data_IF_069519877727
#
_entry.id   IF_069519877727
#
_cell.length_a   1.000
_cell.length_b   1.000
_cell.length_c   1.000
_cell.angle_alpha   90.00
_cell.angle_beta   90.00
_cell.angle_gamma   90.00
#
_symmetry.space_group_name_H-M   'P 1'
#
loop_
_entity.id
_entity.type
_entity.pdbx_description
1 polymer ?
#
# COMPACT_ATOMS: atom_id res chain seq x y z
N UNK A 1 -8.50 6.96 0.32
CA UNK A 1 -8.83 8.06 -0.84
C UNK A 1 -10.71 8.36 -0.68
N UNK A 2 -11.42 7.26 -0.27
CA UNK A 2 -13.28 7.23 -0.48
C UNK A 2 -13.20 8.54 0.36
N UNK A 3 -12.58 9.34 1.32
CA UNK A 3 -13.39 10.32 2.26
C UNK A 3 -12.89 11.61 1.11
N UNK A 4 -12.30 11.75 0.47
CA UNK A 4 -12.20 12.77 -0.26
C UNK A 4 -13.67 13.17 -0.95
N UNK A 5 -13.75 14.67 -1.27
CA UNK A 5 -15.42 15.32 -1.29
C UNK A 5 -15.81 15.07 -2.91
N UNK A 6 -14.71 14.91 -3.71
CA UNK A 6 -14.72 14.61 -5.23
C UNK A 6 -14.81 13.31 -5.44
N UNK A 7 -13.87 12.15 -4.70
CA UNK A 7 -14.30 11.17 -5.57
C UNK A 7 -14.23 10.17 -6.25
N UNK A 8 -15.77 10.56 -6.68
CA UNK A 8 -16.35 10.62 -7.78
C UNK A 8 -16.10 10.88 -8.95
N UNK A 9 -16.08 12.36 -8.65
CA UNK A 9 -15.64 12.69 -10.01
C UNK A 9 -14.09 12.46 -10.21
N UNK A 10 -13.37 12.30 -9.40
CA UNK A 10 -12.07 11.82 -9.90
C UNK A 10 -11.77 10.44 -11.05
N UNK A 11 -12.48 9.62 -10.46
CA UNK A 11 -13.02 8.33 -11.16
C UNK A 11 -13.31 8.28 -12.11
N UNK A 12 -14.50 9.43 -12.74
CA UNK A 12 -14.87 9.79 -14.17
C UNK A 12 -14.29 10.28 -14.97
N UNK A 13 -13.04 11.22 -13.93
CA UNK A 13 -12.16 12.00 -15.35
C UNK A 13 -11.23 10.56 -15.85
N UNK A 14 -10.77 9.98 -14.78
CA UNK A 14 -9.62 8.46 -14.85
C UNK A 14 -10.52 7.38 -15.78
N UNK A 15 -11.70 7.13 -15.87
CA UNK A 15 -12.19 6.29 -17.05
C UNK A 15 -12.24 7.50 -18.11
N UNK A 16 -12.09 8.42 -18.35
CA UNK A 16 -12.86 9.05 -19.86
C UNK A 16 -10.85 9.05 -20.33
N UNK A 17 -9.92 9.00 -19.34
CA UNK A 17 -8.28 8.69 -20.22
C UNK A 17 -8.29 7.16 -20.25
N UNK A 18 -8.85 6.41 -20.18
CA UNK A 18 -9.64 4.56 -20.32
C UNK A 18 -8.02 3.88 -19.10
N UNK A 19 -8.21 4.80 -17.65
CA UNK A 19 -7.43 4.41 -16.34
C UNK A 19 -8.00 3.27 -16.07
N UNK A 20 -7.25 2.16 -15.82
CA UNK A 20 -7.57 1.43 -14.79
C UNK A 20 -7.44 2.10 -13.59
N UNK A 21 -8.02 1.28 -12.61
CA UNK A 21 -8.43 2.08 -11.04
C UNK A 21 -8.27 0.90 -10.24
N UNK A 22 -7.34 0.86 -9.50
CA UNK A 22 -7.46 0.09 -8.19
C UNK A 22 -7.39 0.72 -6.82
N UNK A 23 -8.34 0.36 -5.67
CA UNK A 23 -8.79 1.34 -4.67
C UNK A 23 -8.63 0.36 -3.63
N UNK A 24 -7.77 0.99 -2.65
CA UNK A 24 -7.47 0.40 -1.45
C UNK A 24 -8.43 0.92 -0.48
N UNK A 25 -9.20 0.45 0.20
CA UNK A 25 -10.10 1.05 1.80
C UNK A 25 -10.02 0.36 2.46
N UNK A 26 -10.04 0.45 3.90
CA UNK A 26 -11.33 -0.01 4.84
C UNK A 26 -12.61 -0.50 4.76
N UNK A 27 -13.47 0.32 3.56
CA UNK A 27 -14.71 0.06 3.37
C UNK A 27 -15.48 0.87 4.51
N UNK A 28 -15.20 1.66 5.45
CA UNK A 28 -15.87 2.11 6.75
C UNK A 28 -16.18 3.51 6.48
N UNK A 29 -17.42 3.77 6.94
CA UNK A 29 -17.63 5.38 6.76
C UNK A 29 -18.80 5.66 5.53
N UNK A 30 -18.78 5.10 4.28
CA UNK A 30 -19.82 5.51 3.64
C UNK A 30 -21.12 4.90 3.92
N UNK A 31 -21.90 5.62 3.09
CA UNK A 31 -23.53 5.31 2.69
C UNK A 31 -23.85 4.28 1.91
N UNK A 32 -24.59 3.20 1.53
CA UNK A 32 -25.11 2.60 0.63
C UNK A 32 -24.69 2.88 -0.66
N UNK A 33 -25.89 4.04 -1.12
CA UNK A 33 -25.61 4.86 -2.12
C UNK A 33 -24.72 5.54 -2.65
N UNK A 34 -23.46 5.58 -1.51
CA UNK A 34 -22.04 6.64 -2.13
C UNK A 34 -21.66 5.14 -2.96
N UNK A 35 -21.41 3.63 -2.26
CA UNK A 35 -21.24 2.49 -2.96
C UNK A 35 -21.41 1.99 -4.21
N UNK A 36 -22.66 2.63 -4.31
CA UNK A 36 -23.02 2.28 -5.42
C UNK A 36 -23.12 3.25 -7.04
N UNK A 37 -23.27 4.43 -6.40
CA UNK A 37 -22.66 5.48 -7.13
C UNK A 37 -21.24 5.30 -7.43
N UNK A 38 -20.53 4.63 -6.79
CA UNK A 38 -18.96 4.47 -7.65
C UNK A 38 -18.73 3.09 -8.14
N UNK A 39 -19.98 2.05 -8.31
CA UNK A 39 -19.66 0.54 -8.73
C UNK A 39 -20.39 0.89 -10.01
N UNK A 40 -21.03 2.12 -10.34
CA UNK A 40 -21.54 2.68 -11.51
C UNK A 40 -20.84 3.14 -12.23
N UNK A 41 -19.55 3.57 -11.70
CA UNK A 41 -18.17 4.39 -12.84
C UNK A 41 -17.08 3.57 -13.13
N UNK A 42 -17.21 2.05 -12.11
CA UNK A 42 -16.08 1.00 -12.48
C UNK A 42 -16.28 -0.08 -13.30
N UNK A 43 -15.66 -0.38 -13.43
CA UNK A 43 -15.30 -1.78 -14.53
C UNK A 43 -14.93 -2.73 -13.89
N UNK A 44 -15.08 -3.85 -15.07
CA UNK A 44 -14.76 -5.15 -14.60
C UNK A 44 -13.15 -5.52 -14.37
N UNK A 45 -12.38 -4.61 -14.77
CA UNK A 45 -11.00 -4.12 -15.03
C UNK A 45 -10.50 -3.36 -13.93
N UNK A 46 -11.15 -2.93 -13.30
CA UNK A 46 -10.78 -2.39 -11.92
C UNK A 46 -11.17 -2.89 -10.54
N UNK A 47 -10.42 -2.73 -9.69
CA UNK A 47 -10.49 -3.35 -8.49
C UNK A 47 -10.53 -2.51 -7.28
N UNK A 48 -11.33 -3.46 -5.52
CA UNK A 48 -11.28 -2.63 -4.98
C UNK A 48 -10.49 -3.83 -3.93
N UNK A 49 -9.86 -3.83 -3.10
CA UNK A 49 -9.35 -3.88 -1.91
C UNK A 49 -9.83 -3.69 -1.21
N UNK A 50 -10.50 -4.32 -0.16
CA UNK A 50 -10.67 -4.07 1.60
C UNK A 50 -9.83 -4.37 2.24
N UNK A 51 -9.47 -3.48 2.93
CA UNK A 51 -8.32 -4.13 4.27
C UNK A 51 -8.99 -3.95 5.66
N UNK A 52 -9.27 -6.08 5.65
CA UNK A 52 -9.83 -5.79 7.00
C UNK A 52 -9.38 -7.01 7.74
N UNK A 53 -8.93 -7.05 8.82
CA UNK A 53 -7.62 -7.15 9.91
C UNK A 53 -8.32 -7.81 10.87
N UNK A 54 -9.65 -8.98 10.79
CA UNK A 54 -10.30 -9.85 12.07
C UNK A 54 -11.75 -9.83 11.67
N UNK A 55 -12.64 -10.26 12.17
CA UNK A 55 -13.50 -10.07 12.22
C UNK A 55 -14.38 -9.02 13.06
N UNK A 56 -15.85 -9.11 13.48
CA UNK A 56 -16.77 -8.13 13.60
C UNK A 56 -15.85 -7.68 15.31
N UNK A 57 -15.79 -8.63 16.37
CA UNK A 57 -14.97 -8.68 17.33
C UNK A 57 -12.74 -8.49 17.66
N UNK A 58 -12.71 -8.18 16.56
CA UNK A 58 -11.45 -8.35 16.29
C UNK A 58 -11.09 -7.01 15.44
N UNK A 59 -11.14 -6.79 14.72
CA UNK A 59 -10.72 -6.04 12.75
C UNK A 59 -11.15 -4.51 13.89
N UNK A 60 -11.77 -4.19 14.48
CA UNK A 60 -11.71 -2.85 15.26
C UNK A 60 -10.24 -2.82 16.54
N UNK A 61 -9.71 -3.53 16.94
CA UNK A 61 -8.51 -3.49 17.49
C UNK A 61 -7.52 -2.91 16.50
N UNK A 62 -7.08 -3.08 15.62
CA UNK A 62 -6.21 -2.30 14.72
C UNK A 62 -6.77 -1.06 13.61
N UNK A 63 -8.00 -1.56 13.14
CA UNK A 63 -8.94 -0.23 11.99
C UNK A 63 -9.70 0.14 13.51
N UNK A 64 -8.94 1.22 13.89
CA UNK A 64 -9.83 1.98 15.19
C UNK A 64 -10.80 3.04 14.52
N UNK A 65 -11.82 2.93 15.07
CA UNK A 65 -13.20 3.41 14.26
C UNK A 65 -13.68 2.82 13.07
N UNK A 66 -13.39 1.84 12.58
CA UNK A 66 -13.91 0.82 11.24
C UNK A 66 -14.91 0.28 12.23
N UNK A 67 -16.10 0.54 11.35
CA UNK A 67 -17.86 -0.22 11.48
C UNK A 67 -18.09 -1.27 11.43
N UNK A 68 -17.98 -2.11 11.50
CA UNK A 68 -18.07 -3.78 10.62
C UNK A 68 -19.64 -3.53 9.89
N UNK A 69 -20.46 -3.09 10.21
CA UNK A 69 -21.85 -3.19 9.54
C UNK A 69 -21.51 -2.57 8.28
N UNK A 70 -21.05 -1.27 8.47
CA UNK A 70 -21.36 -0.36 6.92
C UNK A 70 -19.91 -1.19 6.36
N UNK A 71 -19.14 -1.96 6.61
CA UNK A 71 -18.10 -2.71 6.02
C UNK A 71 -18.64 -3.40 5.48
N UNK A 72 -19.97 -4.82 5.65
CA UNK A 72 -20.56 -5.25 5.50
C UNK A 72 -21.20 -4.79 4.79
N UNK A 73 -21.56 -3.70 4.67
CA UNK A 73 -22.80 -3.39 3.54
C UNK A 73 -22.18 -3.31 2.67
N UNK A 74 -20.59 -2.60 2.49
CA UNK A 74 -20.11 -1.77 1.66
C UNK A 74 -19.67 -3.24 0.46
N UNK A 75 -19.03 -4.19 0.85
CA UNK A 75 -18.90 -5.65 0.23
C UNK A 75 -20.26 -6.21 -0.54
N UNK A 76 -21.59 -6.48 0.44
CA UNK A 76 -22.29 -6.87 -0.19
C UNK A 76 -22.68 -5.99 -1.57
N UNK A 77 -22.68 -5.05 -1.65
CA UNK A 77 -22.76 -3.87 -2.51
C UNK A 77 -22.22 -4.17 -3.86
N UNK A 78 -21.05 -3.99 -3.53
CA UNK A 78 -19.75 -3.89 -4.65
C UNK A 78 -19.33 -5.58 -5.53
N UNK A 79 -19.57 -6.62 -4.45
CA UNK A 79 -19.71 -7.71 -5.08
C UNK A 79 -20.96 -8.27 -5.97
N UNK A 80 -21.69 -7.40 -6.19
CA UNK A 80 -23.20 -7.57 -6.79
C UNK A 80 -22.80 -7.17 -8.05
N UNK A 81 -21.44 -6.56 -8.33
CA UNK A 81 -21.02 -5.84 -9.55
C UNK A 81 -19.71 -6.34 -9.99
N UNK A 82 -19.37 -6.31 -11.50
CA UNK A 82 -18.71 -7.24 -12.15
C UNK A 82 -17.28 -6.59 -11.84
N UNK A 83 -17.02 -6.27 -10.52
CA UNK A 83 -15.65 -5.16 -10.21
C UNK A 83 -14.98 -6.62 -9.07
N UNK A 84 -12.96 -6.18 -9.84
CA UNK A 84 -12.61 -7.40 -9.00
C UNK A 84 -12.30 -6.96 -7.63
N UNK A 85 -13.11 -7.65 -6.87
CA UNK A 85 -12.59 -7.73 -5.41
C UNK A 85 -12.01 -8.37 -4.61
N UNK A 86 -11.14 -7.65 -3.29
CA UNK A 86 -9.68 -8.51 -2.45
C UNK A 86 -10.33 -8.10 -1.05
N UNK A 87 -10.84 -9.18 -0.37
CA UNK A 87 -10.00 -8.95 1.21
C UNK A 87 -8.57 -9.12 1.66
N UNK A 88 -7.93 -8.09 2.01
CA UNK A 88 -6.79 -8.03 2.22
C UNK A 88 -6.80 -8.17 3.91
N UNK A 89 -6.38 -9.07 4.72
CA UNK A 89 -5.98 -9.68 6.01
C UNK A 89 -4.94 -9.45 6.45
N UNK A 90 -4.38 -8.67 7.78
CA UNK A 90 -2.84 -8.38 8.05
C UNK A 90 -3.04 -9.09 9.33
N UNK A 91 -2.40 -10.22 9.17
CA UNK A 91 -2.07 -11.01 10.50
C UNK A 91 -1.53 -10.05 12.10
N UNK A 92 -1.80 -10.86 12.79
CA UNK A 92 -1.59 -10.12 14.04
C UNK A 92 -2.12 -11.27 15.31
N UNK A 93 -1.25 -11.28 16.46
CA UNK A 93 -1.74 -12.09 17.45
C UNK A 93 -3.49 -11.77 17.63
N UNK A 94 -3.93 -11.33 17.77
CA UNK A 94 -5.46 -10.94 17.93
C UNK A 94 -6.56 -11.54 17.05
N UNK A 95 -5.88 -12.02 15.68
CA UNK A 95 -6.55 -11.72 14.46
C UNK A 95 -6.21 -13.50 14.12
N UNK A 96 -5.03 -13.79 14.42
CA UNK A 96 -4.56 -15.22 13.76
C UNK A 96 -5.46 -16.19 13.89
N UNK A 97 -6.16 -16.93 15.24
CA UNK A 97 -6.76 -17.71 15.31
C UNK A 97 -8.61 -17.67 13.96
N UNK A 98 -8.53 -16.37 13.92
CA UNK A 98 -9.67 -16.05 12.73
C UNK A 98 -9.35 -16.40 11.29
N UNK A 99 -8.25 -16.82 10.79
CA UNK A 99 -7.93 -16.32 9.16
C UNK A 99 -8.63 -17.64 8.46
N UNK A 100 -8.83 -18.88 9.02
CA UNK A 100 -10.08 -19.42 8.40
C UNK A 100 -11.65 -19.18 8.16
N UNK A 101 -12.26 -19.05 9.39
CA UNK A 101 -12.92 -17.99 9.35
C UNK A 101 -13.50 -16.43 8.73
N UNK A 102 -12.40 -15.92 8.46
CA UNK A 102 -12.56 -14.54 7.50
C UNK A 102 -12.41 -15.31 5.80
N UNK A 103 -11.64 -16.18 5.95
CA UNK A 103 -11.59 -17.08 4.56
C UNK A 103 -13.00 -17.48 4.22
N UNK A 104 -13.56 -17.84 4.61
CA UNK A 104 -14.80 -18.57 4.48
C UNK A 104 -15.79 -17.75 3.95
N UNK A 105 -15.81 -16.50 5.29
CA UNK A 105 -17.10 -15.41 5.08
C UNK A 105 -16.71 -14.68 3.54
N UNK A 106 -15.66 -14.17 3.52
CA UNK A 106 -15.28 -13.93 2.18
C UNK A 106 -15.64 -14.15 0.95
N UNK A 107 -15.69 -15.78 1.14
CA UNK A 107 -16.37 -16.77 -0.02
C UNK A 107 -17.78 -16.63 -0.19
N UNK A 108 -18.46 -16.70 1.04
CA UNK A 108 -19.92 -16.27 1.35
C UNK A 108 -20.29 -15.12 0.49
N UNK A 109 -19.67 -14.05 1.18
CA UNK A 109 -19.87 -12.56 0.60
C UNK A 109 -19.73 -13.00 -0.70
N UNK A 110 -18.58 -13.56 -1.36
CA UNK A 110 -18.70 -13.17 -3.17
C UNK A 110 -17.36 -12.30 -3.36
N UNK A 111 -16.56 -11.91 -2.42
CA UNK A 111 -15.35 -11.33 -2.48
C UNK A 111 -14.49 -12.50 -3.49
N UNK A 112 -13.81 -12.31 -4.23
CA UNK A 112 -12.81 -13.02 -5.70
C UNK A 112 -11.86 -13.29 -5.02
N UNK A 113 -10.96 -12.57 -3.66
CA UNK A 113 -9.97 -12.94 -4.05
C UNK A 113 -9.71 -12.41 -2.01
N UNK A 114 -9.24 -13.66 -1.20
CA UNK A 114 -8.55 -13.60 -0.19
C UNK A 114 -7.25 -13.49 -0.21
N UNK A 115 -6.68 -12.21 0.56
CA UNK A 115 -5.15 -12.12 0.77
C UNK A 115 -4.63 -12.29 1.66
N UNK A 116 -3.81 -13.35 2.84
CA UNK A 116 -3.52 -12.79 3.81
C UNK A 116 -1.60 -12.29 3.80
N UNK A 117 -1.67 -11.25 4.38
CA UNK A 117 -0.48 -10.68 4.46
C UNK A 117 0.05 -10.86 5.39
N UNK A 118 1.60 -11.22 5.91
CA UNK A 118 2.56 -11.07 6.89
C UNK A 118 2.83 -9.93 7.07
N UNK A 119 2.67 -9.31 8.33
CA UNK A 119 3.39 -8.04 8.83
C UNK A 119 4.77 -7.49 9.69
N UNK A 120 5.25 -6.74 9.31
CA UNK A 120 6.28 -5.90 9.78
C UNK A 120 5.74 -4.82 11.08
N UNK A 121 4.63 -4.36 10.64
CA UNK A 121 3.40 -3.51 11.31
C UNK A 121 3.64 -3.77 13.14
N UNK A 122 3.85 -4.57 13.99
CA UNK A 122 3.20 -4.68 14.96
C UNK A 122 4.88 -4.11 16.22
N UNK A 123 4.59 -2.64 16.16
CA UNK A 123 5.36 -2.38 17.41
C UNK A 123 5.38 -2.32 18.19
N UNK A 124 4.09 -2.95 18.90
CA UNK A 124 4.15 -3.60 19.96
C UNK A 124 4.56 -4.93 20.11
N UNK A 125 5.14 -6.00 20.89
CA UNK A 125 5.33 -7.23 21.38
C UNK A 125 3.81 -7.95 21.64
N UNK A 126 2.40 -7.54 21.98
CA UNK A 126 1.71 -7.89 22.13
C UNK A 126 0.90 -8.15 20.94
N UNK A 127 1.08 -7.61 20.05
CA UNK A 127 0.70 -7.93 18.57
C UNK A 127 1.27 -8.52 17.55
N UNK A 128 2.60 -9.62 17.95
CA UNK A 128 3.30 -9.93 17.13
C UNK A 128 2.63 -11.54 17.20
N UNK A 129 2.34 -11.91 15.67
CA UNK A 129 1.53 -12.92 15.77
C UNK A 129 2.51 -14.38 15.65
N UNK A 130 2.43 -15.65 15.81
CA UNK A 130 2.72 -16.70 15.45
C UNK A 130 4.02 -16.37 14.45
N UNK A 131 5.12 -17.18 14.53
CA UNK A 131 6.44 -16.75 14.01
C UNK A 131 5.81 -17.36 12.23
N UNK A 132 4.52 -18.03 11.81
CA UNK A 132 4.92 -18.21 10.58
C UNK A 132 3.70 -17.27 9.64
N UNK A 133 3.79 -16.08 10.45
CA UNK A 133 2.66 -14.88 10.33
C UNK A 133 4.16 -13.95 10.07
N UNK A 134 5.08 -14.09 10.99
CA UNK A 134 6.00 -12.82 10.54
C UNK A 134 6.31 -12.49 9.50
N UNK A 135 6.26 -11.15 8.62
CA UNK A 135 7.24 -10.68 7.62
C UNK A 135 8.88 -10.65 7.82
N UNK A 136 9.03 -11.75 6.90
CA UNK A 136 11.00 -11.91 7.17
C UNK A 136 11.54 -10.78 6.85
N UNK A 137 11.00 -9.73 6.69
CA UNK A 137 11.37 -8.50 6.32
C UNK A 137 11.59 -7.57 7.61
N UNK A 138 11.14 -7.95 8.69
CA UNK A 138 11.74 -7.70 10.33
C UNK A 138 12.97 -7.81 10.54
N UNK A 139 13.75 -8.93 10.34
CA UNK A 139 15.10 -9.06 10.57
C UNK A 139 15.75 -8.42 9.80
N UNK A 140 15.51 -8.42 8.43
CA UNK A 140 16.49 -7.71 7.98
C UNK A 140 16.24 -6.10 8.58
N UNK A 141 14.96 -5.74 8.89
CA UNK A 141 14.94 -4.09 9.02
C UNK A 141 15.83 -4.16 10.32
N UNK A 142 16.02 -4.80 11.14
CA UNK A 142 16.89 -4.50 12.00
C UNK A 142 18.11 -4.59 11.74
N UNK A 143 18.77 -5.85 11.08
CA UNK A 143 20.17 -5.32 10.88
C UNK A 143 20.62 -4.63 9.79
N UNK A 144 19.80 -3.73 9.36
CA UNK A 144 20.13 -2.80 8.12
C UNK A 144 20.06 -1.34 9.16
N UNK A 145 19.39 -1.49 9.48
CA UNK A 145 19.14 -0.71 11.64
C UNK A 145 20.27 -0.17 12.08
N UNK A 146 20.48 -1.38 12.64
CA UNK A 146 22.08 -1.94 13.28
C UNK A 146 23.40 -1.49 12.62
N UNK A 147 23.30 -1.34 11.46
CA UNK A 147 24.21 -1.65 10.30
C UNK A 147 25.09 -3.13 10.35
N UNK A 148 24.44 -4.22 10.78
CA UNK A 148 24.99 -5.31 11.52
C UNK A 148 25.19 -5.98 9.82
N UNK A 149 23.66 -5.33 9.28
CA UNK A 149 23.69 -6.20 7.68
C UNK A 149 24.88 -7.10 6.89
N UNK A 150 25.21 -7.81 6.16
CA UNK A 150 25.87 -8.57 5.22
C UNK A 150 25.55 -7.72 4.28
N UNK A 151 26.21 -7.66 3.10
CA UNK A 151 26.78 -6.67 1.86
C UNK A 151 25.20 -7.67 0.78
N UNK A 152 24.13 -6.55 0.69
CA UNK A 152 23.02 -7.51 -0.16
C UNK A 152 23.17 -6.44 -1.49
N UNK A 153 22.79 -7.27 -2.14
CA UNK A 153 22.52 -6.44 -3.47
C UNK A 153 20.96 -5.93 -3.18
N UNK A 154 20.63 -4.62 -4.26
CA UNK A 154 19.78 -4.32 -4.31
C UNK A 154 18.79 -4.94 -5.15
N UNK A 155 17.67 -5.55 -4.95
CA UNK A 155 16.93 -6.14 -6.48
C UNK A 155 16.72 -5.08 -7.70
N UNK A 156 17.54 -5.09 -8.82
CA UNK A 156 17.64 -4.66 -9.97
C UNK A 156 16.19 -3.69 -10.11
N UNK A 157 16.17 -3.00 -10.16
CA UNK A 157 15.56 -1.22 -10.53
C UNK A 157 14.63 -1.70 -9.21
N UNK A 158 14.81 -0.41 -8.65
CA UNK A 158 13.59 0.63 -8.02
C UNK A 158 12.46 0.17 -8.70
N UNK A 159 11.36 -0.01 -8.31
CA UNK A 159 10.18 -0.35 -9.04
C UNK A 159 9.76 1.15 -9.43
N UNK A 160 10.19 2.32 -9.17
CA UNK A 160 9.90 3.71 -9.73
C UNK A 160 11.03 3.99 -11.02
N UNK A 161 12.28 3.23 -11.36
CA UNK A 161 13.21 3.54 -12.57
C UNK A 161 13.61 2.16 -12.98
N UNK A 162 12.37 1.40 -13.35
CA UNK A 162 13.08 0.72 -14.42
C UNK A 162 13.26 1.20 -15.66
N UNK A 163 15.02 1.29 -16.63
CA UNK A 163 15.04 1.16 -17.80
C UNK A 163 13.91 0.81 -18.44
N UNK A 164 13.06 1.75 -19.13
CA UNK A 164 11.77 1.32 -20.45
C UNK A 164 10.91 0.64 -20.02
N UNK A 165 10.39 0.30 -18.65
CA UNK A 165 9.64 -1.12 -18.16
C UNK A 165 8.55 -0.21 -17.76
N UNK A 166 6.90 -0.55 -18.14
CA UNK A 166 5.96 -0.56 -17.97
C UNK A 166 5.76 -0.21 -16.40
N UNK A 167 6.43 -0.52 -15.04
CA UNK A 167 6.04 -0.11 -13.83
C UNK A 167 6.90 1.13 -12.91
N UNK A 168 6.53 2.20 -14.25
CA UNK A 168 7.46 3.01 -13.31
C UNK A 168 6.03 3.78 -12.32
N UNK A 169 5.75 3.12 -11.26
CA UNK A 169 5.06 3.64 -10.33
C UNK A 169 5.21 4.95 -9.80
N UNK A 170 5.00 5.68 -9.34
CA UNK A 170 5.07 7.02 -8.83
C UNK A 170 3.88 7.47 -7.63
N UNK A 171 5.21 8.24 -6.63
CA UNK A 171 3.91 7.55 -5.60
C UNK A 171 3.83 9.05 -5.16
N UNK A 172 2.33 9.85 -5.41
CA UNK A 172 2.07 11.32 -4.77
C UNK A 172 1.11 10.86 -3.37
N UNK A 173 1.40 11.89 -2.28
CA UNK A 173 0.14 11.58 -1.18
C UNK A 173 -0.68 12.82 -1.17
N UNK A 174 -1.12 12.86 0.06
CA UNK A 174 -2.50 13.35 -0.23
C UNK A 174 -2.89 14.85 0.26
N UNK A 175 -1.74 15.46 0.38
CA UNK A 175 -1.24 16.85 -0.05
C UNK A 175 -0.38 17.08 -1.45
N UNK A 176 -0.88 16.11 -2.38
CA UNK A 176 0.40 16.41 -3.18
C UNK A 176 1.86 16.19 -3.43
N UNK A 177 2.43 15.99 -2.22
CA UNK A 177 3.74 15.44 -2.41
C UNK A 177 4.26 14.84 -3.14
N UNK A 178 5.29 14.72 -4.17
CA UNK A 178 5.85 13.40 -4.56
C UNK A 178 7.36 12.72 -3.93
N UNK A 179 7.05 11.66 -4.40
CA UNK A 179 8.06 10.94 -3.92
C UNK A 179 8.57 9.44 -4.67
N UNK A 180 9.30 9.16 -4.81
CA UNK A 180 10.38 8.30 -5.69
C UNK A 180 9.16 6.85 -5.17
N UNK A 181 8.63 6.59 -4.25
CA UNK A 181 8.15 5.32 -4.07
C UNK A 181 7.01 5.45 -2.76
N UNK A 182 6.23 4.17 -2.56
CA UNK A 182 5.15 4.77 -1.19
C UNK A 182 5.86 4.82 -0.10
N UNK A 183 7.23 3.76 -0.08
CA UNK A 183 8.19 3.10 1.29
C UNK A 183 8.72 5.00 1.79
N UNK A 184 9.41 5.27 0.76
CA UNK A 184 10.04 6.71 0.24
C UNK A 184 8.79 7.52 1.27
N UNK A 185 7.82 7.63 0.72
CA UNK A 185 6.68 8.70 1.39
C UNK A 185 6.20 8.48 2.78
N UNK A 186 5.75 6.57 2.62
CA UNK A 186 5.30 6.56 4.32
C UNK A 186 6.37 6.12 4.93
N UNK A 187 7.67 6.43 4.84
CA UNK A 187 8.86 6.36 5.44
C UNK A 187 9.86 7.17 6.16
N UNK A 188 10.13 7.91 4.93
CA UNK A 188 10.67 8.99 4.96
C UNK A 188 11.24 10.19 5.99
N UNK A 189 10.28 10.41 6.83
CA UNK A 189 10.54 10.61 8.47
C UNK A 189 11.02 9.74 9.30
N UNK A 190 10.80 8.73 9.45
CA UNK A 190 11.54 7.27 9.81
C UNK A 190 13.25 7.36 9.71
N UNK A 191 13.49 7.13 8.69
CA UNK A 191 14.62 6.82 7.51
C UNK A 191 15.27 8.04 7.26
N UNK A 192 14.71 9.63 7.76
CA UNK A 192 15.32 10.46 7.23
C UNK A 192 16.04 11.19 6.12
N UNK A 193 15.23 10.30 4.90
CA UNK A 193 15.89 10.45 3.18
C UNK A 193 15.68 11.64 2.80
N UNK A 194 16.04 11.88 1.90
CA UNK A 194 16.34 13.14 1.25
C UNK A 194 15.27 14.04 0.55
N UNK A 195 13.98 13.21 0.67
CA UNK A 195 12.21 14.00 0.35
C UNK A 195 11.72 14.38 1.88
N UNK A 196 12.13 13.86 3.08
CA UNK A 196 11.55 14.01 4.25
C UNK A 196 11.46 15.72 4.19
N UNK A 197 12.57 16.46 4.78
CA UNK A 197 13.18 17.57 4.67
C UNK A 197 12.49 18.69 3.64
N UNK A 198 12.40 18.09 2.94
CA UNK A 198 12.16 18.99 1.11
C UNK A 198 10.61 18.99 0.96
N UNK A 199 9.94 18.16 1.56
CA UNK A 199 8.14 18.00 1.28
C UNK A 199 7.78 18.97 0.15
N UNK A 200 7.76 20.09 0.30
CA UNK A 200 6.92 20.50 -0.70
C UNK A 200 7.71 21.40 -1.71
N UNK A 201 8.94 20.96 -2.14
CA UNK A 201 9.81 21.39 -3.04
C UNK A 201 9.12 20.76 -3.84
N UNK A 202 8.99 19.50 -3.92
CA UNK A 202 8.56 18.30 -4.91
C UNK A 202 6.86 18.24 -5.01
N UNK A 203 5.94 19.19 -4.84
CA UNK A 203 4.30 19.07 -4.87
C UNK A 203 3.96 19.48 -6.26
N UNK A 204 3.26 18.65 -6.71
CA UNK A 204 2.51 18.62 -8.38
C UNK A 204 1.76 19.60 -8.39
N UNK A 205 1.01 20.32 -7.55
CA UNK A 205 0.27 21.84 -7.52
C UNK A 205 1.27 23.17 -8.11
N UNK A 206 2.77 23.02 -7.68
CA UNK A 206 3.74 23.46 -8.11
C UNK A 206 4.51 23.29 -9.17
N UNK A 207 4.37 21.82 -9.62
CA UNK A 207 5.49 21.73 -10.35
C UNK A 207 4.80 20.57 -11.39
N UNK A 208 5.16 20.64 -12.53
CA UNK A 208 5.10 18.95 -13.39
C UNK A 208 6.04 18.38 -12.69
N UNK A 209 5.60 17.13 -13.28
CA UNK A 209 6.09 15.09 -12.74
C UNK A 209 7.67 15.82 -13.63
N UNK A 210 7.15 15.60 -14.68
CA UNK A 210 9.01 16.39 -15.60
C UNK A 210 9.81 17.25 -15.05
N UNK A 211 9.58 18.18 -14.60
CA UNK A 211 10.24 19.33 -13.58
C UNK A 211 10.62 18.42 -12.33
N UNK A 212 9.63 17.65 -11.25
CA UNK A 212 10.25 17.15 -10.70
C UNK A 212 11.35 16.04 -10.67
N UNK A 213 10.86 14.80 -11.62
CA UNK A 213 11.57 13.97 -12.10
C UNK A 213 13.04 14.37 -12.95
N UNK A 214 13.53 15.45 -13.43
CA UNK A 214 14.54 16.07 -14.03
C UNK A 214 15.12 17.17 -12.81
N UNK A 215 14.85 17.19 -11.54
CA UNK A 215 15.11 18.34 -10.21
C UNK A 215 16.44 17.19 -10.28
N UNK A 216 17.42 17.65 -9.83
CA UNK A 216 18.94 17.15 -9.61
C UNK A 216 19.05 16.16 -8.29
N UNK A 217 18.97 16.70 -7.53
CA UNK A 217 18.25 15.88 -5.87
C UNK A 217 17.63 14.59 -6.24
N UNK A 218 16.79 14.47 -7.30
CA UNK A 218 15.80 13.62 -7.37
C UNK A 218 16.69 12.76 -8.50
N UNK A 219 17.37 12.77 -9.34
CA UNK A 219 18.06 12.36 -10.36
C UNK A 219 19.31 11.58 -9.55
N UNK A 220 20.20 12.60 -8.44
CA UNK A 220 20.73 12.11 -8.05
C UNK A 220 20.04 10.59 -6.89
N UNK A 221 19.08 10.96 -6.28
CA UNK A 221 18.54 9.58 -5.56
C UNK A 221 18.86 8.42 -6.16
N UNK A 222 17.91 8.42 -7.43
CA UNK A 222 17.71 7.55 -8.34
C UNK A 222 19.06 6.44 -8.64
N UNK A 223 20.08 7.31 -8.71
CA UNK A 223 21.66 7.08 -8.68
C UNK A 223 22.47 6.42 -7.50
N UNK A 224 22.09 6.92 -6.87
CA UNK A 224 22.44 5.93 -5.60
C UNK A 224 21.93 4.82 -5.34
N UNK A 225 20.23 4.48 -5.69
CA UNK A 225 19.56 3.47 -5.31
C UNK A 225 20.14 2.37 -6.83
N UNK A 226 21.08 2.62 -7.56
CA UNK A 226 21.50 1.72 -8.39
C UNK A 226 22.47 0.42 -7.71
N UNK A 227 23.07 0.84 -6.52
CA UNK A 227 24.16 0.20 -5.80
C UNK A 227 23.79 0.13 -4.31
N UNK A 228 23.87 -0.98 -3.47
CA UNK A 228 23.61 -1.53 -2.08
C UNK A 228 24.27 -0.19 -1.50
N UNK A 229 25.55 0.06 -1.43
CA UNK A 229 26.22 0.56 -0.35
C UNK A 229 26.20 2.31 -0.31
N UNK A 230 25.15 2.71 -1.93
CA UNK A 230 24.77 4.49 -1.60
C UNK A 230 23.73 4.06 -1.65
N UNK A 231 22.93 3.12 -1.74
CA UNK A 231 21.25 3.35 -1.54
C UNK A 231 20.62 4.20 -0.18
N UNK A 232 19.70 4.70 0.25
CA UNK A 232 19.04 5.17 1.08
C UNK A 232 19.01 3.86 2.01
N UNK A 233 18.77 4.16 3.10
CA UNK A 233 18.62 2.87 4.21
C UNK A 233 17.05 2.56 4.06
N UNK A 234 15.65 3.15 3.99
CA UNK A 234 14.18 3.01 3.18
C UNK A 234 14.56 1.61 2.19
N UNK A 235 15.44 2.27 0.90
CA UNK A 235 15.84 1.26 -0.53
C UNK A 235 16.39 0.25 0.39
N UNK A 236 17.40 0.46 0.99
CA UNK A 236 17.92 -1.20 1.45
C UNK A 236 17.14 -1.89 2.36
N UNK A 237 16.23 -1.40 2.77
CA UNK A 237 15.38 -2.32 4.02
C UNK A 237 14.40 -2.99 3.15
N UNK A 238 13.93 -1.87 2.08
CA UNK A 238 12.38 -2.71 1.27
C UNK A 238 12.93 -3.30 -0.20
N UNK A 239 14.03 -3.06 -0.73
CA UNK A 239 14.82 -3.17 -2.19
C UNK A 239 15.95 -4.38 -1.94
N UNK A 240 16.65 -4.10 -0.78
CA UNK A 240 17.59 -5.05 -0.54
C UNK A 240 17.15 -6.41 -0.43
N UNK A 241 18.09 -7.79 -0.40
CA UNK A 241 17.93 -8.88 -0.49
C UNK A 241 19.02 -9.40 -0.87
N UNK A 242 19.25 -10.81 -0.16
CA UNK A 242 20.47 -11.50 -0.39
C UNK A 242 19.91 -11.89 -2.01
N UNK A 243 20.90 -12.43 -2.65
CA UNK A 243 20.75 -12.76 -4.13
C UNK A 243 20.21 -14.29 -3.85
N UNK A 244 18.91 -14.60 -3.55
CA UNK A 244 18.86 -16.55 -3.32
C UNK A 244 18.94 -16.45 -5.01
N UNK A 245 19.81 -17.42 -5.06
CA UNK A 245 20.18 -18.50 -6.66
C UNK A 245 18.33 -18.87 -6.49
N UNK A 246 17.43 -18.08 -7.73
CA UNK A 246 16.69 -18.95 -8.00
C UNK A 246 16.66 -19.27 -9.57
#
# INVERSE_FOLDING_TARGET
PIYHSKFHELCRRLKQINSKIDIVTNGSGKKKDWWKKLCEILTSEDSIEFSIDGLKDTNHLYRINAKWDSIMDAIKIVTKYKINTTWKFIVFKQNEHQIKEAESLSKELGIKKFKLIKSDRWWKKDLMPSDEYVDPIYEHQISVTKGTDKKSTIKQGCMTVRNGAPDNLLYIDSDGDFYPCCKTGLYGFRYKNIFSPKRKKYNIVNNTIEQILNASEVTKFFDKTKSYDTADNCCKIYCGGNKTND
#
